data_IF_844245283858
#
_entry.id   IF_844245283858
#
_cell.length_a   1.000
_cell.length_b   1.000
_cell.length_c   1.000
_cell.angle_alpha   90.00
_cell.angle_beta   90.00
_cell.angle_gamma   90.00
#
_symmetry.space_group_name_H-M   'P 1'
#
loop_
_entity.id
_entity.type
_entity.pdbx_description
1 polymer ?
#
# COMPACT_ATOMS: atom_id res chain seq x y z
N UNK A 1 -23.88 12.12 8.10
CA UNK A 1 -23.17 10.96 8.54
C UNK A 1 -22.07 11.06 8.02
N UNK A 2 -20.78 10.93 9.12
CA UNK A 2 -19.01 11.16 8.73
C UNK A 2 -19.00 10.26 7.62
N UNK A 3 -18.24 10.86 6.34
CA UNK A 3 -17.28 9.65 6.04
C UNK A 3 -16.43 9.27 6.71
N UNK A 4 -15.58 9.39 7.19
CA UNK A 4 -14.61 8.94 8.29
C UNK A 4 -14.87 7.66 9.12
N UNK A 5 -16.12 7.74 9.35
CA UNK A 5 -16.82 6.43 10.08
C UNK A 5 -17.44 5.31 9.01
N UNK A 6 -17.51 5.80 7.98
CA UNK A 6 -17.53 5.02 6.81
C UNK A 6 -16.13 4.20 6.13
N UNK A 7 -15.34 4.84 6.00
CA UNK A 7 -14.02 4.72 5.86
C UNK A 7 -13.19 3.83 6.89
N UNK A 8 -13.68 4.35 8.01
CA UNK A 8 -12.89 3.39 9.29
C UNK A 8 -13.40 2.13 9.43
N UNK A 9 -15.16 1.89 9.27
CA UNK A 9 -15.67 0.80 9.10
C UNK A 9 -15.29 -0.35 7.93
N UNK A 10 -15.16 0.46 6.79
CA UNK A 10 -14.79 -0.36 6.04
C UNK A 10 -13.23 -0.66 5.83
N UNK A 11 -12.12 -0.19 6.43
CA UNK A 11 -10.81 -0.41 6.72
C UNK A 11 -10.80 -1.78 7.84
N UNK A 12 -11.98 -1.60 8.59
CA UNK A 12 -11.33 -2.76 9.74
C UNK A 12 -12.25 -4.08 9.03
N UNK A 13 -13.10 -3.81 8.24
CA UNK A 13 -13.90 -4.97 7.57
C UNK A 13 -12.50 -5.65 6.54
N UNK A 14 -11.79 -4.81 5.78
CA UNK A 14 -11.34 -5.15 4.87
C UNK A 14 -9.57 -5.85 5.85
N UNK A 15 -9.21 -5.37 7.18
CA UNK A 15 -8.90 -5.53 7.77
C UNK A 15 -9.00 -7.29 8.21
N UNK A 16 -10.12 -7.53 8.84
CA UNK A 16 -10.72 -8.80 8.98
C UNK A 16 -10.75 -9.41 7.98
N UNK A 17 -10.99 -9.75 6.76
CA UNK A 17 -11.36 -9.97 5.59
C UNK A 17 -9.57 -10.21 5.34
N UNK A 18 -8.68 -9.63 5.21
CA UNK A 18 -7.68 -10.29 4.99
C UNK A 18 -6.61 -10.76 5.65
N UNK A 19 -6.82 -11.06 7.47
CA UNK A 19 -6.87 -12.25 8.41
C UNK A 19 -7.23 -13.17 8.10
N UNK A 20 -8.72 -13.18 8.10
CA UNK A 20 -9.41 -14.65 7.56
C UNK A 20 -8.45 -15.08 6.61
N UNK A 21 -8.38 -14.71 5.44
CA UNK A 21 -8.20 -15.14 4.27
C UNK A 21 -6.49 -15.46 4.33
N UNK A 22 -5.46 -14.46 4.82
CA UNK A 22 -4.15 -15.07 5.16
C UNK A 22 -4.20 -16.03 6.03
N UNK A 23 -5.30 -16.56 7.27
CA UNK A 23 -4.74 -17.80 7.73
C UNK A 23 -4.22 -18.77 7.69
N UNK A 24 -3.20 -19.98 7.91
CA UNK A 24 -3.12 -19.37 9.34
C UNK A 24 -2.12 -18.18 10.14
N UNK A 25 -1.29 -17.70 8.68
CA UNK A 25 -0.67 -16.31 8.92
C UNK A 25 -0.83 -15.36 9.82
N UNK A 26 -2.10 -14.79 10.35
CA UNK A 26 -2.17 -14.29 11.24
C UNK A 26 -1.61 -14.55 12.64
N UNK A 27 -1.72 -15.88 13.37
CA UNK A 27 -1.52 -16.85 14.61
C UNK A 27 -0.07 -16.66 14.55
N UNK A 28 1.00 -16.94 13.49
CA UNK A 28 2.23 -17.23 13.20
C UNK A 28 2.81 -15.72 12.83
N UNK A 29 2.08 -14.48 13.22
CA UNK A 29 3.20 -13.68 12.22
C UNK A 29 4.62 -12.83 12.81
N UNK A 30 4.65 -13.67 13.38
CA UNK A 30 5.90 -13.11 13.88
C UNK A 30 7.46 -14.59 13.63
N UNK A 31 6.78 -15.24 13.00
CA UNK A 31 7.45 -16.85 12.87
C UNK A 31 7.21 -17.40 11.53
N UNK A 32 6.03 -17.02 10.85
CA UNK A 32 5.67 -17.89 9.90
C UNK A 32 5.64 -16.83 8.37
N UNK A 33 6.08 -17.44 7.35
CA UNK A 33 6.42 -16.99 5.95
C UNK A 33 5.05 -17.46 5.01
N UNK A 34 4.30 -16.29 4.31
CA UNK A 34 2.92 -16.19 3.76
C UNK A 34 3.92 -17.67 2.08
N UNK A 35 3.11 -17.89 1.88
CA UNK A 35 3.47 -18.40 0.07
C UNK A 35 4.76 -19.68 0.66
N UNK A 36 5.72 -19.02 0.23
CA UNK A 36 7.11 -19.88 -0.16
C UNK A 36 8.35 -19.22 0.77
N UNK A 37 9.30 -20.23 0.84
CA UNK A 37 10.42 -19.63 1.38
C UNK A 37 12.01 -19.04 0.39
N UNK A 38 11.30 -18.33 -0.58
CA UNK A 38 12.20 -17.96 -1.51
C UNK A 38 12.04 -16.74 -1.16
N UNK A 39 11.29 -15.94 -2.25
CA UNK A 39 10.99 -14.08 -2.50
C UNK A 39 10.72 -13.95 -1.24
N UNK A 40 9.86 -14.25 -0.29
CA UNK A 40 9.41 -13.40 0.78
C UNK A 40 10.85 -13.36 1.90
N UNK A 41 11.32 -14.40 1.86
CA UNK A 41 12.74 -14.48 2.60
C UNK A 41 13.87 -13.55 2.34
N UNK A 42 14.06 -13.18 0.84
CA UNK A 42 14.56 -12.33 0.50
C UNK A 42 13.97 -11.19 0.19
N UNK A 43 13.10 -11.06 0.03
CA UNK A 43 12.51 -9.52 0.76
C UNK A 43 12.56 -9.58 2.14
N UNK A 44 12.38 -10.14 2.68
CA UNK A 44 12.20 -9.55 4.33
C UNK A 44 14.27 -9.17 4.76
N UNK A 45 14.84 -9.97 4.09
CA UNK A 45 16.33 -9.68 4.41
C UNK A 45 16.46 -8.11 3.76
N UNK A 46 15.88 -8.03 2.82
CA UNK A 46 16.42 -6.43 1.85
C UNK A 46 15.95 -5.59 2.93
N UNK A 47 14.48 -5.92 3.45
CA UNK A 47 13.47 -4.86 4.13
C UNK A 47 14.93 -4.71 5.59
N UNK A 48 15.26 -5.83 6.26
CA UNK A 48 16.19 -5.18 6.92
C UNK A 48 17.37 -5.11 6.86
N UNK A 49 17.86 -5.12 5.78
CA UNK A 49 19.45 -4.34 5.28
C UNK A 49 19.21 -2.81 4.98
N UNK A 50 18.04 -2.68 4.00
CA UNK A 50 17.56 -1.12 3.97
C UNK A 50 17.07 -0.45 5.25
N UNK A 51 16.72 -1.46 6.29
CA UNK A 51 16.15 -0.34 7.70
C UNK A 51 17.37 -0.60 8.59
N UNK A 52 18.52 -1.03 8.24
CA UNK A 52 20.05 -0.89 9.23
C UNK A 52 20.75 -0.55 8.86
N UNK A 53 21.30 -0.47 6.89
CA UNK A 53 22.16 0.02 6.29
C UNK A 53 22.39 1.45 5.76
N UNK A 54 21.26 2.39 5.70
CA UNK A 54 21.21 3.87 5.10
C UNK A 54 22.20 4.36 5.29
N UNK A 55 23.03 4.73 4.21
CA UNK A 55 24.18 5.57 4.04
C UNK A 55 25.22 4.86 3.35
N UNK A 56 26.76 5.08 3.51
CA UNK A 56 27.61 4.84 2.89
C UNK A 56 27.67 3.16 3.18
N UNK A 57 27.73 2.93 2.43
CA UNK A 57 27.41 1.24 1.86
C UNK A 57 26.20 0.42 2.17
N UNK A 58 25.13 0.92 1.44
CA UNK A 58 23.76 0.53 1.80
C UNK A 58 23.71 -0.28 0.63
N UNK A 59 24.65 -0.09 -0.90
CA UNK A 59 24.46 -0.77 -1.89
C UNK A 59 25.82 -2.54 -1.98
N UNK A 60 26.41 -2.44 -1.10
CA UNK A 60 27.26 -3.39 -1.08
C UNK A 60 27.06 -4.50 -0.08
N UNK A 61 25.28 -5.25 0.02
CA UNK A 61 24.63 -5.88 0.18
C UNK A 61 25.44 -7.23 0.80
N UNK A 62 25.20 -8.28 1.67
CA UNK A 62 25.86 -9.44 1.74
C UNK A 62 25.75 -10.48 0.74
N UNK A 63 25.10 -10.43 0.05
CA UNK A 63 24.98 -11.26 -1.38
C UNK A 63 25.89 -11.42 -2.49
N UNK A 64 25.95 -12.32 -2.92
CA UNK A 64 27.14 -12.24 -4.46
C UNK A 64 28.60 -12.25 -3.75
N UNK A 65 29.10 -12.21 -2.37
CA UNK A 65 30.34 -12.07 -2.15
C UNK A 65 31.24 -12.45 -2.89
N UNK A 66 32.42 -11.98 -3.42
CA UNK A 66 32.45 -10.57 -3.28
C UNK A 66 32.11 -9.52 -3.87
N UNK A 67 31.30 -9.72 -5.06
CA UNK A 67 30.80 -8.98 -5.91
C UNK A 67 30.20 -7.19 -5.12
N UNK A 68 31.18 -6.34 -5.75
CA UNK A 68 30.74 -5.03 -4.94
C UNK A 68 29.50 -4.44 -5.69
N UNK A 69 28.80 -3.62 -4.77
CA UNK A 69 27.77 -3.26 -5.44
C UNK A 69 26.26 -4.26 -5.52
N UNK A 70 26.01 -4.89 -4.90
CA UNK A 70 25.76 -6.58 -4.66
C UNK A 70 23.98 -5.84 -4.70
N UNK A 71 23.55 -4.84 -3.94
CA UNK A 71 22.33 -4.83 -3.72
C UNK A 71 21.88 -4.18 -5.49
N UNK A 72 22.42 -3.98 -6.14
CA UNK A 72 21.98 -3.26 -7.26
C UNK A 72 21.65 -4.58 -8.32
N UNK A 73 22.01 -5.86 -7.88
CA UNK A 73 21.75 -6.70 -8.46
C UNK A 73 19.62 -7.42 -8.15
N UNK A 74 19.61 -6.67 -7.38
CA UNK A 74 18.48 -7.46 -6.50
C UNK A 74 17.56 -5.95 -6.22
N UNK A 75 16.69 -5.92 -5.94
CA UNK A 75 15.44 -5.23 -5.87
C UNK A 75 15.29 -4.54 -4.32
N UNK A 76 15.40 -2.98 -4.61
CA UNK A 76 15.55 -1.85 -3.63
C UNK A 76 14.20 -1.50 -3.08
N UNK A 77 13.92 -2.39 -1.70
CA UNK A 77 12.71 -1.86 -1.02
C UNK A 77 12.29 -0.67 -0.10
N UNK A 78 13.50 0.46 -0.53
CA UNK A 78 13.74 1.58 0.26
C UNK A 78 12.25 2.23 0.50
N UNK A 79 11.35 2.15 0.00
CA UNK A 79 9.69 2.99 -0.04
C UNK A 79 9.13 2.20 1.07
N UNK A 80 9.32 0.74 1.35
CA UNK A 80 8.43 0.06 1.89
C UNK A 80 9.41 -0.39 3.31
N UNK A 81 10.67 0.20 3.39
CA UNK A 81 11.98 -0.29 4.33
C UNK A 81 11.20 0.75 5.22
N UNK A 82 11.11 2.19 4.78
CA UNK A 82 10.91 3.43 5.41
C UNK A 82 9.50 3.29 6.26
N UNK A 83 8.28 2.57 5.91
CA UNK A 83 7.13 2.14 6.37
C UNK A 83 7.71 1.10 7.58
N UNK A 84 8.38 0.35 7.93
CA UNK A 84 8.88 -0.60 8.82
C UNK A 84 9.94 -0.54 9.55
N UNK A 85 10.61 0.55 9.44
CA UNK A 85 11.58 1.10 10.14
C UNK A 85 11.03 1.50 11.73
N UNK A 86 10.23 1.95 12.08
CA UNK A 86 9.89 1.86 13.49
C UNK A 86 9.27 1.33 14.42
N UNK A 87 8.50 -0.02 13.68
CA UNK A 87 8.53 -1.38 14.01
C UNK A 87 9.24 -2.31 13.80
N UNK A 88 10.70 -2.03 12.95
CA UNK A 88 11.57 -2.79 13.07
C UNK A 88 12.76 -2.47 14.34
N UNK A 89 12.47 -0.80 14.38
CA UNK A 89 13.66 -0.78 15.41
C UNK A 89 12.86 -1.03 16.62
N UNK A 90 11.96 -1.51 16.72
CA UNK A 90 11.08 -2.09 18.49
C UNK A 90 11.41 -3.14 18.99
N UNK A 91 11.11 -4.22 17.65
CA UNK A 91 10.67 -5.58 17.32
C UNK A 91 12.05 -6.13 17.36
N UNK A 92 12.92 -5.82 16.12
CA UNK A 92 14.04 -6.26 15.29
C UNK A 92 13.71 -7.65 14.55
N UNK A 93 12.62 -7.74 14.10
CA UNK A 93 11.80 -8.78 13.68
C UNK A 93 11.80 -8.69 12.23
N UNK A 94 12.64 -9.10 11.37
CA UNK A 94 12.59 -8.82 9.73
C UNK A 94 11.42 -9.33 9.27
N UNK A 95 10.93 -10.44 10.20
CA UNK A 95 9.57 -11.58 9.11
C UNK A 95 8.36 -10.85 10.05
N UNK A 96 8.40 -10.48 10.99
CA UNK A 96 7.35 -9.45 11.75
C UNK A 96 6.96 -8.40 10.90
N UNK A 97 7.99 -7.59 10.31
CA UNK A 97 7.83 -6.12 9.62
C UNK A 97 7.57 -6.69 8.02
N UNK A 98 8.30 -7.77 7.67
CA UNK A 98 7.21 -8.60 6.36
C UNK A 98 5.87 -8.54 6.06
N UNK A 99 5.74 -9.53 7.18
CA UNK A 99 4.04 -9.84 7.35
C UNK A 99 3.27 -8.31 7.61
N UNK A 100 3.64 -7.80 8.59
CA UNK A 100 2.78 -6.30 8.68
C UNK A 100 2.88 -5.30 7.38
N UNK A 101 3.75 -5.30 6.43
CA UNK A 101 3.52 -4.79 5.27
C UNK A 101 2.94 -5.14 4.19
N UNK A 102 2.46 -6.67 4.15
CA UNK A 102 2.01 -7.73 3.32
C UNK A 102 0.38 -7.44 4.01
N UNK A 103 0.07 -7.63 5.13
CA UNK A 103 -1.34 -7.47 4.95
C UNK A 103 -1.56 -5.72 5.48
N UNK A 104 -0.78 -4.98 5.19
CA UNK A 104 -1.37 -3.57 4.90
C UNK A 104 -1.34 -3.12 2.89
N UNK A 105 -0.72 -4.18 2.48
CA UNK A 105 -1.31 -4.11 1.16
C UNK A 105 -2.61 -4.22 0.78
N UNK A 106 -3.28 -5.53 1.35
CA UNK A 106 -4.56 -5.83 0.97
C UNK A 106 -5.73 -4.40 1.65
N UNK A 107 -5.34 -4.08 2.41
CA UNK A 107 -6.50 -3.15 3.40
C UNK A 107 -5.90 -1.69 2.80
N UNK A 108 -4.84 -1.22 2.40
CA UNK A 108 -4.66 0.03 1.44
C UNK A 108 -5.55 0.26 0.25
N UNK A 109 -4.73 -1.49 -0.54
CA UNK A 109 -5.36 -1.75 -1.94
C UNK A 109 -7.27 -1.49 -1.36
N UNK A 110 -7.72 -2.03 -0.94
CA UNK A 110 -9.66 -2.41 -0.72
C UNK A 110 -10.05 -0.72 -0.15
N UNK A 111 -9.19 0.16 0.65
CA UNK A 111 -9.50 1.18 1.37
C UNK A 111 -9.42 2.49 0.03
N UNK A 112 -8.33 2.28 -0.58
CA UNK A 112 -7.75 2.95 -2.06
C UNK A 112 -9.18 2.43 -2.95
N UNK A 113 -9.50 1.79 -3.45
CA UNK A 113 -10.84 1.72 -4.30
C UNK A 113 -12.26 1.90 -3.84
N UNK A 114 -11.92 1.71 -2.74
CA UNK A 114 -13.13 2.07 -1.87
C UNK A 114 -13.36 3.50 -1.97
N UNK A 115 -12.74 3.95 -1.66
CA UNK A 115 -12.49 5.26 -1.78
C UNK A 115 -12.51 6.34 -2.89
N UNK A 116 -12.27 5.88 -4.09
CA UNK A 116 -12.56 5.76 -5.52
C UNK A 116 -14.11 5.71 -5.77
N UNK A 117 -14.31 4.36 -5.47
CA UNK A 117 -15.40 3.90 -6.17
C UNK A 117 -16.46 4.88 -5.29
N UNK A 118 -16.62 4.96 -4.24
CA UNK A 118 -17.24 5.82 -3.09
C UNK A 118 -17.39 7.46 -3.45
N UNK A 119 -16.43 7.84 -4.38
CA UNK A 119 -16.38 9.44 -5.23
C UNK A 119 -17.17 9.67 -6.06
N UNK A 120 -16.90 7.75 -7.25
CA UNK A 120 -17.76 8.28 -8.22
C UNK A 120 -19.53 7.91 -8.38
N UNK A 121 -19.43 6.60 -7.46
CA UNK A 121 -20.66 6.30 -7.38
C UNK A 121 -21.89 6.97 -6.35
N UNK A 122 -21.38 7.53 -5.20
CA UNK A 122 -21.53 8.11 -4.12
C UNK A 122 -22.40 6.96 -3.09
N UNK A 123 -22.69 5.81 -3.87
CA UNK A 123 -22.91 4.75 -3.18
C UNK A 123 -22.23 4.01 -2.14
N UNK A 124 -22.52 3.37 -0.67
CA UNK A 124 -21.54 2.66 0.00
C UNK A 124 -21.62 1.13 -0.36
N UNK A 125 -22.59 0.51 -0.49
CA UNK A 125 -22.51 -0.98 -1.52
C UNK A 125 -21.54 -1.08 -2.18
N UNK A 126 -22.14 -0.19 -3.34
CA UNK A 126 -21.13 -0.27 -4.44
C UNK A 126 -19.65 -0.19 -4.77
N UNK A 127 -18.99 0.75 -3.86
CA UNK A 127 -17.83 1.31 -2.65
C UNK A 127 -16.88 0.06 -2.36
N UNK A 128 -17.85 -0.64 -1.31
CA UNK A 128 -17.15 -1.87 -0.58
C UNK A 128 -17.21 -3.01 -1.50
N UNK A 129 -17.70 -3.59 -2.56
CA UNK A 129 -17.84 -4.15 -3.58
C UNK A 129 -16.78 -3.99 -4.29
N UNK A 130 -16.61 -2.84 -4.84
CA UNK A 130 -15.35 -2.57 -6.00
C UNK A 130 -14.06 -2.48 -4.64
N UNK A 131 -13.92 -2.71 -3.75
CA UNK A 131 -12.84 -2.53 -2.76
C UNK A 131 -12.15 -3.82 -2.41
N UNK A 132 -13.40 -4.88 -2.33
CA UNK A 132 -12.92 -5.94 -2.14
C UNK A 132 -13.07 -7.03 -3.80
N UNK A 133 -13.29 -6.53 -4.42
CA UNK A 133 -12.93 -7.27 -6.00
C UNK A 133 -11.40 -6.96 -6.86
N UNK A 134 -11.08 -5.74 -5.88
CA UNK A 134 -9.68 -5.23 -6.30
C UNK A 134 -8.52 -5.71 -4.98
N UNK A 135 -9.00 -5.56 -4.00
CA UNK A 135 -8.02 -6.28 -2.47
C UNK A 135 -7.70 -7.92 -3.57
N UNK A 136 -8.70 -8.58 -3.57
CA UNK A 136 -8.97 -9.96 -3.43
C UNK A 136 -8.66 -10.21 -4.85
N UNK A 137 -8.34 -9.42 -5.92
CA UNK A 137 -8.36 -9.89 -7.44
C UNK A 137 -7.20 -11.33 -7.42
N UNK A 138 -8.24 -11.89 -8.05
CA UNK A 138 -7.32 -13.69 -8.34
C UNK A 138 -5.76 -13.28 -9.24
N UNK A 139 -5.30 -12.05 -10.12
CA UNK A 139 -3.75 -11.08 -10.36
C UNK A 139 -3.18 -11.02 -9.04
N UNK A 140 -3.60 -10.83 -7.90
CA UNK A 140 -2.92 -10.25 -6.64
C UNK A 140 -3.06 -11.66 -5.71
N UNK A 141 -3.47 -12.26 -5.67
CA UNK A 141 -3.72 -14.06 -5.48
C UNK A 141 -2.68 -14.83 -6.06
N UNK A 142 -2.37 -14.62 -6.94
CA UNK A 142 -1.31 -15.24 -8.12
C UNK A 142 -0.13 -14.52 -7.70
N UNK A 143 0.36 -13.09 -7.19
CA UNK A 143 1.57 -12.33 -6.89
C UNK A 143 1.61 -12.75 -5.61
N UNK A 144 1.20 -13.46 -4.92
CA UNK A 144 1.38 -13.37 -3.19
C UNK A 144 2.99 -13.19 -2.54
N UNK A 145 3.92 -14.25 -3.36
CA UNK A 145 5.24 -13.58 -3.06
C UNK A 145 5.82 -12.60 -3.40
N UNK A 146 5.59 -12.04 -4.67
CA UNK A 146 6.09 -10.78 -4.75
C UNK A 146 5.36 -9.46 -3.94
N UNK A 147 6.19 -8.78 -3.17
CA UNK A 147 5.69 -7.98 -2.08
C UNK A 147 5.67 -6.63 -3.21
N UNK A 148 6.12 -6.35 -4.06
CA UNK A 148 6.81 -5.15 -4.99
C UNK A 148 5.47 -4.97 -6.01
N UNK A 149 4.93 -6.17 -6.43
CA UNK A 149 3.53 -6.03 -7.32
C UNK A 149 2.59 -5.81 -6.55
N UNK A 150 2.36 -6.85 -5.17
CA UNK A 150 1.54 -6.69 -4.48
C UNK A 150 1.48 -4.68 -3.91
N UNK A 151 2.62 -4.23 -3.68
CA UNK A 151 2.36 -2.20 -3.16
C UNK A 151 2.05 -1.58 -4.21
N UNK A 152 1.63 -2.23 -5.78
CA UNK A 152 0.41 -1.43 -6.62
C UNK A 152 -0.65 -0.64 -5.96
N UNK A 153 -1.09 -1.06 -4.68
CA UNK A 153 -2.31 -0.42 -3.23
C UNK A 153 -1.78 1.15 -3.73
N UNK A 154 -0.90 2.08 -4.48
CA UNK A 154 -1.01 3.38 -4.29
C UNK A 154 -1.85 4.10 -5.63
N UNK A 155 -2.02 3.02 -7.04
CA UNK A 155 -2.52 3.79 -7.71
C UNK A 155 -4.04 4.20 -7.66
N UNK A 156 -4.97 3.52 -6.86
CA UNK A 156 -6.11 3.97 -6.83
C UNK A 156 -6.56 5.39 -5.76
N UNK A 157 -5.15 5.95 -4.87
CA UNK A 157 -4.80 6.96 -4.29
C UNK A 157 -4.54 8.01 -5.31
N UNK A 158 -3.38 7.70 -6.11
CA UNK A 158 -2.80 8.75 -6.71
C UNK A 158 -4.37 8.88 -7.87
N UNK A 159 -5.14 7.87 -8.26
CA UNK A 159 -6.11 7.96 -9.28
C UNK A 159 -7.18 8.85 -8.71
N UNK A 160 -7.45 8.93 -7.47
CA UNK A 160 -8.39 9.59 -6.48
C UNK A 160 -8.22 10.96 -6.60
N UNK A 161 -6.92 11.18 -5.98
CA UNK A 161 -6.00 12.41 -5.83
C UNK A 161 -6.38 13.55 -7.31
N UNK A 162 -5.63 12.61 -8.06
CA UNK A 162 -5.67 13.26 -9.39
C UNK A 162 -7.09 14.30 -10.07
N UNK A 163 -8.26 13.01 -9.75
CA UNK A 163 -9.65 13.77 -9.88
C UNK A 163 -10.11 15.04 -9.04
N UNK A 164 -9.43 14.88 -7.74
CA UNK A 164 -9.79 15.70 -6.79
C UNK A 164 -8.80 17.23 -7.39
N UNK A 165 -8.23 17.11 -7.88
CA UNK A 165 -7.04 18.18 -8.31
C UNK A 165 -7.78 18.75 -9.37
N UNK A 166 -8.48 18.03 -10.46
CA UNK A 166 -8.87 18.23 -11.81
C UNK A 166 -10.74 19.30 -11.26
N UNK A 167 -11.21 17.96 -10.35
CA UNK A 167 -12.40 19.18 -9.72
C UNK A 167 -12.45 20.31 -9.39
N UNK A 168 -11.11 20.51 -8.43
CA UNK A 168 -10.64 22.33 -7.63
C UNK A 168 -10.28 22.73 -8.87
N UNK A 169 -9.46 22.57 -9.99
CA UNK A 169 -9.57 23.66 -10.71
C UNK A 169 -10.93 24.03 -11.98
N UNK A 170 -11.27 23.23 -12.49
CA UNK A 170 -12.59 23.10 -12.78
C UNK A 170 -13.49 23.96 -12.10
N UNK A 171 -13.51 23.75 -11.09
CA UNK A 171 -14.83 24.80 -10.02
C UNK A 171 -13.98 26.06 -9.75
N UNK A 172 -12.59 26.57 -9.60
CA UNK A 172 -11.72 27.54 -9.84
C UNK A 172 -12.50 28.78 -11.43
N UNK A 173 -12.14 27.84 -12.22
CA UNK A 173 -12.59 28.21 -13.59
C UNK A 173 -14.06 28.47 -13.88
N UNK A 174 -14.75 27.68 -13.37
CA UNK A 174 -16.08 28.07 -13.50
C UNK A 174 -16.67 29.10 -12.66
N UNK A 175 -16.06 29.23 -10.93
CA UNK A 175 -16.30 30.72 -10.79
C UNK A 175 -15.79 31.78 -10.68
N UNK A 176 -14.40 31.55 -11.91
CA UNK A 176 -14.11 32.88 -12.55
C UNK A 176 -14.97 33.46 -14.05
N UNK A 177 -15.61 32.41 -14.50
CA UNK A 177 -16.30 32.83 -15.75
C UNK A 177 -17.63 33.20 -15.38
N UNK A 178 -18.57 33.26 -13.70
CA UNK A 178 -19.51 34.17 -13.24
C UNK A 178 -19.73 34.63 -12.44
N UNK A 179 -18.78 35.89 -12.96
CA UNK A 179 -18.46 37.42 -12.71
C UNK A 179 -20.07 37.95 -13.49
N UNK A 180 -21.16 38.49 -13.61
CA UNK A 180 -21.78 39.20 -14.21
C UNK A 180 -21.31 41.09 -14.29
N UNK A 181 -20.94 40.58 -15.90
CA UNK A 181 -20.90 41.94 -16.28
C UNK A 181 -22.17 43.20 -15.91
N UNK A 182 -22.07 43.59 -14.25
CA UNK A 182 -23.08 44.84 -14.06
C UNK A 182 -21.95 45.60 -13.59
N UNK A 183 -21.11 46.22 -14.53
CA UNK A 183 -20.81 47.92 -14.55
C UNK A 183 -21.12 48.85 -15.74
N UNK A 184 -22.24 49.04 -16.14
CA UNK A 184 -22.47 49.95 -16.37
C UNK A 184 -22.64 51.66 -15.79
N UNK A 185 -21.84 52.01 -15.70
CA UNK A 185 -21.23 53.81 -15.21
C UNK A 185 -20.27 54.16 -15.64
#
# INVERSE_FOLDING_TARGET
MNRARDAAAATAAYAALTIAFTWPLGAGLARDVPSDFGDPLLNAWILAWDATHLGRGWWNANIFHPHRLALAYSEHLLPQAIQIVPVYALTKNPILCYNLLFLSTFVLSGLGMFLLARELTGARAAAFVAGLAFAFAPYRIASLPHLQVLSSAWMPFAAGRRRGWRRTFRAAITCSFSAPSSLYI
#
